data_IF_526855064694
#
_entry.id   IF_526855064694
#
_cell.length_a   1.000
_cell.length_b   1.000
_cell.length_c   1.000
_cell.angle_alpha   90.00
_cell.angle_beta   90.00
_cell.angle_gamma   90.00
#
_symmetry.space_group_name_H-M   'P 1'
#
loop_
_entity.id
_entity.type
_entity.pdbx_description
1 polymer ?
#
# COMPACT_ATOMS: atom_id res chain seq x y z
N UNK A 1 13.43 13.74 -25.38
CA UNK A 1 13.57 13.23 -23.76
C UNK A 1 14.41 11.90 -23.14
N UNK A 2 15.66 12.02 -22.88
CA UNK A 2 16.29 11.21 -22.68
C UNK A 2 16.09 9.51 -21.81
N UNK A 3 16.22 8.18 -22.36
CA UNK A 3 15.62 7.60 -21.73
C UNK A 3 15.90 6.89 -20.07
N UNK A 4 16.97 7.38 -19.80
CA UNK A 4 16.86 8.06 -18.20
C UNK A 4 16.08 8.27 -17.10
N UNK A 5 15.60 9.81 -17.91
CA UNK A 5 14.66 10.25 -17.10
C UNK A 5 13.09 9.89 -16.93
N UNK A 6 12.45 9.15 -18.44
CA UNK A 6 11.56 8.29 -18.23
C UNK A 6 11.07 6.95 -17.47
N UNK A 7 12.84 6.71 -17.07
CA UNK A 7 13.04 5.18 -16.36
C UNK A 7 12.61 5.57 -14.82
N UNK A 8 13.22 7.22 -14.28
CA UNK A 8 13.48 7.72 -13.10
C UNK A 8 11.94 8.00 -13.00
N UNK A 9 11.08 8.78 -13.64
CA UNK A 9 10.46 8.86 -13.32
C UNK A 9 8.95 8.28 -12.98
N UNK A 10 8.84 7.11 -14.24
CA UNK A 10 8.15 5.96 -13.98
C UNK A 10 8.26 4.95 -12.13
N UNK A 11 9.56 5.02 -11.94
CA UNK A 11 10.24 3.80 -10.76
C UNK A 11 9.94 4.78 -9.94
N UNK A 12 9.53 6.55 -9.70
CA UNK A 12 9.50 7.54 -8.53
C UNK A 12 8.15 7.24 -8.30
N UNK A 13 6.99 7.47 -9.66
CA UNK A 13 5.70 7.64 -9.81
C UNK A 13 5.00 6.31 -9.30
N UNK A 14 5.75 5.17 -9.23
CA UNK A 14 5.72 3.65 -9.03
C UNK A 14 5.30 3.65 -7.59
N UNK A 15 6.78 4.08 -6.64
CA UNK A 15 7.01 4.21 -5.30
C UNK A 15 6.00 4.84 -4.64
N UNK A 16 5.85 6.18 -5.08
CA UNK A 16 4.64 7.62 -4.53
C UNK A 16 3.45 6.45 -4.74
N UNK A 17 3.09 6.23 -5.57
CA UNK A 17 1.83 5.84 -5.71
C UNK A 17 1.10 4.28 -4.82
N UNK A 18 2.46 3.34 -4.77
CA UNK A 18 2.53 2.37 -3.88
C UNK A 18 2.45 2.25 -2.10
N UNK A 19 3.62 3.46 -1.82
CA UNK A 19 3.91 4.04 -0.32
C UNK A 19 2.10 4.90 0.47
N UNK A 20 1.36 5.42 -0.42
CA UNK A 20 0.29 6.65 -0.52
C UNK A 20 0.55 7.20 1.13
N UNK A 21 1.78 8.28 0.15
CA UNK A 21 2.31 9.16 1.74
C UNK A 21 1.16 10.48 2.22
N UNK A 22 0.01 10.93 1.13
CA UNK A 22 -0.98 11.46 1.50
C UNK A 22 -1.94 10.71 2.73
N UNK A 23 -2.61 9.48 1.96
CA UNK A 23 -3.48 8.73 3.32
C UNK A 23 -2.63 8.32 4.07
N UNK A 24 -1.26 8.22 4.22
CA UNK A 24 -0.72 7.51 5.69
C UNK A 24 -0.85 8.84 6.45
N UNK A 25 -0.03 10.28 5.85
CA UNK A 25 -0.44 11.18 6.74
C UNK A 25 -1.08 11.50 7.32
N UNK A 26 -2.39 11.81 6.53
CA UNK A 26 -3.84 11.78 7.27
C UNK A 26 -4.14 11.08 8.05
N UNK A 27 -3.80 9.74 8.15
CA UNK A 27 -4.37 8.85 9.05
C UNK A 27 -3.51 9.40 9.99
N UNK A 28 -1.91 9.09 10.36
CA UNK A 28 -1.64 9.32 11.18
C UNK A 28 -1.69 10.29 12.44
N UNK A 29 -1.73 11.52 10.99
CA UNK A 29 -2.09 12.52 11.94
C UNK A 29 -3.53 12.95 12.66
N UNK A 30 -4.76 11.88 12.03
CA UNK A 30 -5.58 11.85 12.99
C UNK A 30 -5.87 10.92 14.29
N UNK A 31 -5.05 10.35 13.98
CA UNK A 31 -4.83 8.98 15.37
C UNK A 31 -3.67 9.78 16.07
N UNK A 32 -2.91 10.50 15.72
CA UNK A 32 -1.80 10.92 17.28
C UNK A 32 -2.32 12.42 17.14
N UNK A 33 -3.04 13.00 17.14
CA UNK A 33 -3.60 14.38 17.67
C UNK A 33 -4.08 14.90 18.89
N UNK A 34 -4.14 13.87 19.44
CA UNK A 34 -4.49 14.07 20.99
C UNK A 34 -2.65 13.59 21.81
N UNK A 35 -1.94 13.50 21.18
CA UNK A 35 -0.70 12.57 21.70
C UNK A 35 1.01 14.09 22.14
N UNK A 36 1.62 13.61 23.17
CA UNK A 36 2.67 14.78 23.04
C UNK A 36 3.19 14.27 22.07
N UNK A 37 4.46 15.50 21.72
CA UNK A 37 5.53 15.37 20.58
C UNK A 37 6.38 14.03 21.07
N UNK A 38 6.65 13.64 22.19
CA UNK A 38 6.87 12.27 22.42
C UNK A 38 6.44 11.45 22.58
N UNK A 39 5.37 11.10 22.48
CA UNK A 39 4.54 10.22 22.61
C UNK A 39 4.02 9.84 21.12
N UNK A 40 4.05 10.79 20.17
CA UNK A 40 4.07 10.61 18.76
C UNK A 40 5.34 10.28 17.81
N UNK A 41 6.19 10.87 18.65
CA UNK A 41 7.59 10.18 17.85
C UNK A 41 7.46 8.75 18.24
N UNK A 42 7.45 8.22 19.53
CA UNK A 42 7.62 6.80 19.97
C UNK A 42 6.69 5.92 19.22
N UNK A 43 5.47 6.54 18.36
CA UNK A 43 4.68 5.86 17.93
C UNK A 43 4.42 5.59 17.17
N UNK A 44 5.13 6.76 15.73
CA UNK A 44 5.97 6.93 14.65
C UNK A 44 6.64 5.47 14.28
N UNK A 45 7.99 5.25 15.67
CA UNK A 45 8.82 4.38 15.50
C UNK A 45 8.41 3.14 15.97
N UNK A 46 7.18 2.86 16.33
CA UNK A 46 6.62 1.49 16.52
C UNK A 46 6.25 1.12 15.06
N UNK A 47 5.25 2.29 14.84
CA UNK A 47 4.35 1.66 13.38
C UNK A 47 5.20 1.81 12.43
N UNK A 48 6.66 2.08 12.11
CA UNK A 48 7.69 1.48 11.03
C UNK A 48 8.07 0.19 11.24
N UNK A 49 8.40 0.24 12.81
CA UNK A 49 8.99 -1.18 12.81
C UNK A 49 8.06 -1.93 12.83
N UNK A 50 6.40 -2.03 12.78
CA UNK A 50 5.66 -2.84 12.70
C UNK A 50 5.46 -3.07 11.27
N UNK A 51 5.43 -1.77 10.60
CA UNK A 51 4.91 -1.88 9.14
C UNK A 51 6.23 -2.95 8.44
N UNK A 52 7.57 -2.76 8.88
CA UNK A 52 8.67 -3.22 8.44
C UNK A 52 8.38 -4.92 8.44
N UNK A 53 8.34 -5.56 9.89
CA UNK A 53 7.71 -6.58 9.83
C UNK A 53 6.72 -7.00 9.10
N UNK A 54 5.64 -6.50 9.40
CA UNK A 54 4.82 -7.09 8.40
C UNK A 54 5.15 -6.97 7.15
N UNK A 55 5.98 -6.11 6.38
CA UNK A 55 5.75 -6.39 5.10
C UNK A 55 7.00 -7.06 4.75
N UNK A 56 7.99 -7.59 5.84
CA UNK A 56 9.13 -8.35 5.70
C UNK A 56 8.49 -9.62 5.47
N UNK A 57 7.65 -10.31 6.40
CA UNK A 57 6.62 -11.49 6.28
C UNK A 57 6.16 -11.75 5.24
N UNK A 58 5.28 -10.41 4.99
CA UNK A 58 4.03 -10.87 4.00
C UNK A 58 5.31 -10.96 2.38
N UNK A 59 6.48 -10.34 2.11
CA UNK A 59 7.14 -10.58 0.97
C UNK A 59 7.44 -12.05 0.92
N UNK A 60 7.72 -12.79 2.10
CA UNK A 60 8.72 -13.54 2.19
C UNK A 60 7.41 -14.81 2.14
N UNK A 61 6.58 -14.88 3.03
CA UNK A 61 4.89 -15.71 2.84
C UNK A 61 4.20 -15.84 1.63
N UNK A 62 4.51 -14.49 1.43
CA UNK A 62 3.26 -14.38 0.39
C UNK A 62 4.17 -15.02 -1.21
N UNK A 63 5.51 -14.73 -0.95
CA UNK A 63 6.15 -15.49 -2.47
C UNK A 63 5.69 -17.03 -2.24
N UNK A 64 6.26 -18.00 -0.78
CA UNK A 64 5.82 -18.90 -0.75
C UNK A 64 4.51 -19.65 -1.13
N UNK A 65 3.51 -18.89 -0.95
CA UNK A 65 2.26 -19.11 -0.99
C UNK A 65 2.16 -19.04 -2.49
N UNK A 66 2.54 -18.28 -3.34
CA UNK A 66 2.19 -17.76 -4.81
C UNK A 66 3.17 -19.37 -5.37
N UNK A 67 4.31 -19.48 -4.77
CA UNK A 67 4.64 -20.66 -5.32
C UNK A 67 4.11 -21.99 -5.40
N UNK A 68 3.95 -22.10 -4.18
CA UNK A 68 3.26 -23.03 -3.84
C UNK A 68 1.66 -23.57 -4.39
N UNK A 69 0.94 -22.46 -4.92
CA UNK A 69 0.00 -22.17 -5.67
C UNK A 69 0.00 -22.47 -7.53
N UNK A 70 1.36 -22.48 -8.15
CA UNK A 70 1.98 -22.37 -9.20
C UNK A 70 1.63 -21.08 -9.65
N UNK A 71 1.13 -19.67 -9.24
CA UNK A 71 1.29 -18.08 -9.53
C UNK A 71 2.08 -16.86 -9.75
N UNK A 72 1.98 -16.84 -10.43
CA UNK A 72 2.97 -15.15 -10.56
C UNK A 72 2.48 -14.27 -10.50
N UNK A 73 3.55 -13.21 -9.23
CA UNK A 73 3.08 -11.89 -8.88
C UNK A 73 2.65 -10.98 -9.95
N UNK A 74 2.50 -11.27 -10.91
CA UNK A 74 2.40 -10.60 -12.19
C UNK A 74 0.50 -10.71 -12.53
N UNK A 75 -0.01 -12.13 -11.80
CA UNK A 75 -1.15 -12.48 -12.25
C UNK A 75 -1.70 -12.14 -10.66
N UNK A 76 -1.13 -12.12 -9.74
CA UNK A 76 -1.87 -11.30 -8.03
C UNK A 76 -1.72 -9.89 -8.38
N UNK A 77 -1.27 -9.14 -9.11
CA UNK A 77 -1.51 -7.62 -9.75
C UNK A 77 -2.76 -7.68 -10.54
N UNK A 78 -2.74 -8.18 -11.35
CA UNK A 78 -3.92 -8.17 -12.10
C UNK A 78 -5.35 -8.14 -11.03
N UNK A 79 -4.77 -9.58 -10.59
CA UNK A 79 -6.32 -9.51 -9.92
C UNK A 79 -6.82 -8.88 -9.20
N UNK A 80 -5.50 -8.17 -8.01
CA UNK A 80 -5.90 -7.00 -7.01
C UNK A 80 -6.34 -5.53 -7.88
N UNK A 81 -6.01 -5.74 -8.90
CA UNK A 81 -6.58 -4.16 -9.93
C UNK A 81 -8.10 -4.84 -10.26
N UNK A 82 -8.42 -5.62 -10.96
CA UNK A 82 -9.57 -6.08 -11.27
C UNK A 82 -10.40 -5.80 -9.73
N UNK A 83 -10.22 -6.53 -8.53
CA UNK A 83 -10.51 -5.83 -7.15
C UNK A 83 -10.69 -4.66 -6.94
N UNK A 84 -10.14 -3.95 -6.98
CA UNK A 84 -9.74 -2.14 -6.85
C UNK A 84 -10.81 -1.87 -7.28
N UNK A 85 -10.73 -2.33 -9.08
CA UNK A 85 -11.85 -1.68 -9.81
C UNK A 85 -13.14 -1.94 -9.52
N UNK A 86 -13.48 -2.84 -9.67
CA UNK A 86 -14.55 -3.35 -8.54
C UNK A 86 -15.23 -2.91 -7.24
N UNK A 87 -14.06 -2.46 -6.30
CA UNK A 87 -14.68 -1.80 -5.24
C UNK A 87 -14.65 -0.16 -5.77
N UNK A 88 -14.17 -0.15 -6.46
CA UNK A 88 -14.38 1.30 -6.67
C UNK A 88 -15.69 1.29 -7.42
N UNK A 89 -16.42 0.85 -8.52
CA UNK A 89 -17.38 0.65 -8.97
C UNK A 89 -18.37 0.16 -8.37
N UNK A 90 -18.61 -0.49 -6.99
CA UNK A 90 -19.53 -0.69 -5.79
C UNK A 90 -19.41 0.92 -5.32
N UNK A 91 -18.63 1.65 -5.00
CA UNK A 91 -18.15 3.06 -3.85
C UNK A 91 -19.38 4.33 -4.83
N UNK A 92 -18.64 3.71 -6.66
CA UNK A 92 -19.81 4.73 -7.38
C UNK A 92 -21.15 4.64 -7.27
N UNK A 93 -21.58 3.49 -7.80
CA UNK A 93 -23.27 3.26 -8.09
C UNK A 93 -23.67 3.23 -6.66
N UNK A 94 -22.92 2.93 -5.01
CA UNK A 94 -23.76 2.29 -4.29
C UNK A 94 -24.05 0.83 -4.35
N UNK A 95 -24.24 -0.28 -3.33
CA UNK A 95 -25.23 -0.79 -3.41
C UNK A 95 -26.72 -0.51 -3.74
N UNK A 96 -27.48 -0.98 -5.17
CA UNK A 96 -28.67 -0.58 -5.47
C UNK A 96 -29.60 -1.44 -4.13
N UNK A 97 -29.43 -1.46 -3.59
CA UNK A 97 -30.15 -1.64 -2.50
C UNK A 97 -31.76 -1.53 -2.15
N UNK A 98 -32.47 -2.27 -3.63
CA UNK A 98 -33.80 -1.74 -3.58
C UNK A 98 -34.47 -2.65 -2.17
#
# INVERSE_FOLDING_TARGET
MSPLFIKISKDFATIWTTIDPIGNVAIFAGLTASLTPAERRRTALRATVYATVILVVAVVAGQIILDAIGIHLHSLKVAGGIILFLFGLQMLFGRVDS
#
